data_IF_369674111057
#
_entry.id   IF_369674111057
#
_cell.length_a   1.000
_cell.length_b   1.000
_cell.length_c   1.000
_cell.angle_alpha   90.00
_cell.angle_beta   90.00
_cell.angle_gamma   90.00
#
_symmetry.space_group_name_H-M   'P 1'
#
loop_
_entity.id
_entity.type
_entity.pdbx_description
1 polymer ?
#
# COMPACT_ATOMS: atom_id res chain seq x y z
N UNK A 1 -25.57 0.38 -3.51
CA UNK A 1 -24.75 1.00 -2.49
C UNK A 1 -22.98 0.72 -2.39
N UNK A 2 -22.96 -0.11 -3.28
CA UNK A 2 -21.34 -0.76 -3.43
C UNK A 2 -20.61 -0.69 -4.83
N UNK A 3 -20.92 0.78 -5.68
CA UNK A 3 -20.66 1.06 -6.67
C UNK A 3 -19.21 1.81 -6.75
N UNK A 4 -18.50 2.08 -5.61
CA UNK A 4 -17.20 2.69 -5.44
C UNK A 4 -16.33 1.94 -4.55
N UNK A 5 -16.13 1.18 -4.85
CA UNK A 5 -15.11 -0.22 -4.24
C UNK A 5 -14.08 0.08 -5.54
N UNK A 6 -13.29 1.42 -5.91
CA UNK A 6 -12.42 0.87 -6.39
C UNK A 6 -11.16 -0.03 -6.02
N UNK A 7 -11.67 -1.07 -6.58
CA UNK A 7 -11.08 -2.47 -6.36
C UNK A 7 -9.36 -2.24 -7.36
N UNK A 8 -8.31 -1.71 -6.44
CA UNK A 8 -7.03 -2.26 -7.01
C UNK A 8 -7.21 -0.42 -7.93
N UNK A 9 -6.39 0.34 -6.56
CA UNK A 9 -6.40 1.79 -6.90
C UNK A 9 -5.44 2.01 -7.77
N UNK A 10 -5.29 1.17 -8.97
CA UNK A 10 -4.09 1.22 -9.82
C UNK A 10 -4.72 2.34 -11.00
N UNK A 11 -3.76 3.82 -11.02
CA UNK A 11 -4.16 4.52 -11.87
C UNK A 11 -3.49 4.49 -13.28
N UNK A 12 -4.17 4.20 -14.42
CA UNK A 12 -3.92 3.69 -15.39
C UNK A 12 -2.37 5.63 -15.93
N UNK A 13 -1.38 5.39 -16.04
CA UNK A 13 -0.45 5.99 -16.41
C UNK A 13 0.65 5.44 -17.63
N UNK A 14 1.08 6.66 -18.48
CA UNK A 14 2.28 6.36 -19.10
C UNK A 14 3.62 6.89 -18.53
N UNK A 15 3.83 7.14 -17.32
CA UNK A 15 4.71 7.63 -17.01
C UNK A 15 5.89 7.12 -16.61
N UNK A 16 7.10 7.35 -16.14
CA UNK A 16 8.80 6.75 -16.38
C UNK A 16 8.63 5.97 -15.12
N UNK A 17 7.54 6.30 -13.88
CA UNK A 17 7.52 5.47 -12.91
C UNK A 17 6.35 4.40 -12.76
N UNK A 18 5.94 5.13 -13.86
CA UNK A 18 4.81 3.47 -14.30
C UNK A 18 5.67 2.16 -14.93
N UNK A 19 6.33 2.77 -16.43
CA UNK A 19 7.54 1.96 -16.81
C UNK A 19 8.33 0.79 -16.01
N UNK A 20 8.54 0.96 -14.70
CA UNK A 20 9.56 0.53 -14.13
C UNK A 20 9.02 -1.26 -14.05
N UNK A 21 10.26 -1.80 -13.96
CA UNK A 21 9.77 -3.29 -13.16
C UNK A 21 9.24 -3.43 -12.20
N UNK A 22 7.85 -3.48 -11.87
CA UNK A 22 7.33 -3.83 -10.36
C UNK A 22 7.72 -4.49 -9.26
N UNK A 23 8.93 -5.10 -9.33
CA UNK A 23 9.93 -5.86 -8.12
C UNK A 23 10.85 -4.80 -7.84
N UNK A 24 11.19 -3.70 -8.99
CA UNK A 24 12.45 -3.34 -8.44
C UNK A 24 11.65 -1.47 -7.68
N UNK A 25 10.39 -1.44 -8.73
CA UNK A 25 9.61 -0.06 -7.46
C UNK A 25 8.72 -1.00 -5.87
N UNK A 26 9.05 -2.05 -5.55
CA UNK A 26 8.78 -2.47 -4.69
C UNK A 26 9.87 -2.54 -3.21
N UNK A 27 11.20 -2.92 -4.04
CA UNK A 27 12.42 -2.91 -3.47
C UNK A 27 12.70 -0.98 -3.27
N UNK A 28 12.66 -0.33 -4.28
CA UNK A 28 12.78 0.84 -4.30
C UNK A 28 11.50 1.66 -3.12
N UNK A 29 10.07 1.36 -2.92
CA UNK A 29 9.54 1.67 -1.79
C UNK A 29 9.93 1.14 -0.72
N UNK A 30 10.91 0.09 -0.39
CA UNK A 30 10.69 -0.40 0.82
C UNK A 30 12.14 0.14 1.18
N UNK A 31 13.46 0.49 0.24
CA UNK A 31 14.29 1.56 0.67
C UNK A 31 14.09 2.71 0.87
N UNK A 32 13.11 3.86 0.36
CA UNK A 32 12.60 5.01 0.82
C UNK A 32 11.96 4.77 2.05
N UNK A 33 11.04 3.89 2.55
CA UNK A 33 10.78 4.14 4.06
C UNK A 33 11.56 4.28 4.74
N UNK A 34 12.72 2.94 4.28
CA UNK A 34 14.18 3.02 5.49
C UNK A 34 14.62 4.37 5.53
N UNK A 35 14.90 5.22 4.56
CA UNK A 35 15.38 6.02 3.70
C UNK A 35 15.32 7.36 5.08
N UNK A 36 13.40 7.17 5.12
CA UNK A 36 12.78 8.47 5.52
C UNK A 36 13.06 8.52 6.78
N UNK A 37 13.17 7.53 7.90
CA UNK A 37 13.80 7.25 9.19
C UNK A 37 15.32 7.59 8.95
N UNK A 38 16.01 7.98 8.25
CA UNK A 38 17.65 8.19 8.55
C UNK A 38 17.37 9.51 9.33
N UNK A 39 17.12 10.71 8.22
CA UNK A 39 17.45 12.15 8.33
C UNK A 39 17.14 11.99 10.24
N UNK A 40 18.41 13.33 10.83
CA UNK A 40 17.70 13.51 12.21
C UNK A 40 18.24 15.15 12.38
N UNK A 41 17.91 15.33 11.03
CA UNK A 41 18.14 17.15 10.63
C UNK A 41 17.14 17.60 9.61
N UNK A 42 16.45 18.44 9.91
CA UNK A 42 15.37 19.42 8.61
C UNK A 42 16.44 18.96 6.94
N UNK A 43 17.34 19.40 7.11
CA UNK A 43 18.00 19.11 5.69
C UNK A 43 18.00 17.45 4.81
N UNK A 44 17.73 16.59 5.84
CA UNK A 44 18.12 15.01 5.24
C UNK A 44 16.38 15.23 5.27
N UNK A 45 15.52 15.22 5.83
CA UNK A 45 14.46 15.21 5.60
C UNK A 45 13.56 16.01 4.73
N UNK A 46 14.25 17.05 4.34
CA UNK A 46 14.02 18.17 3.08
C UNK A 46 14.66 17.38 1.99
N UNK A 47 15.51 16.87 1.84
CA UNK A 47 16.26 16.12 0.40
C UNK A 47 15.52 14.86 0.65
N UNK A 48 14.98 14.01 1.51
CA UNK A 48 14.06 12.75 0.84
C UNK A 48 12.65 13.28 0.29
N UNK A 49 12.19 14.91 1.19
CA UNK A 49 10.76 14.99 0.69
C UNK A 49 11.05 15.43 -0.34
N UNK A 50 12.17 15.97 -0.91
CA UNK A 50 12.49 16.86 -2.82
C UNK A 50 12.46 15.38 -3.45
N UNK A 51 12.80 14.58 -3.04
CA UNK A 51 13.12 13.13 -4.09
C UNK A 51 12.16 12.54 -4.43
N UNK A 52 11.43 12.56 -3.13
CA UNK A 52 9.33 11.96 -2.92
C UNK A 52 8.52 13.11 -3.96
N UNK A 53 8.95 14.58 -4.12
CA UNK A 53 7.94 14.96 -4.75
C UNK A 53 8.67 15.64 -6.24
N UNK A 54 9.88 15.28 -6.35
CA UNK A 54 10.54 14.66 -8.03
C UNK A 54 9.74 12.96 -8.54
N UNK A 55 9.74 12.11 -7.37
CA UNK A 55 9.33 11.51 -7.90
C UNK A 55 7.69 11.29 -8.29
N UNK A 56 6.75 11.65 -7.55
CA UNK A 56 5.46 12.63 -7.77
C UNK A 56 5.57 13.21 -8.93
N UNK A 57 6.52 13.95 -9.67
CA UNK A 57 6.37 14.72 -11.02
C UNK A 57 5.86 14.03 -11.42
N UNK A 58 7.67 13.30 -11.37
CA UNK A 58 7.60 11.95 -12.37
C UNK A 58 6.78 11.20 -12.77
N UNK A 59 5.90 11.07 -11.91
CA UNK A 59 4.50 10.24 -11.99
C UNK A 59 3.74 10.78 -12.56
N UNK A 60 3.27 11.68 -12.97
CA UNK A 60 2.30 12.56 -13.49
C UNK A 60 0.97 12.37 -12.82
N UNK A 61 0.75 11.97 -11.47
CA UNK A 61 -0.63 11.72 -10.99
C UNK A 61 -1.33 13.49 -10.47
N UNK A 62 -2.67 13.27 -11.03
CA UNK A 62 -3.22 14.32 -10.46
C UNK A 62 -2.93 14.36 -8.71
N UNK A 63 -2.82 15.42 -8.28
CA UNK A 63 -2.78 15.76 -6.53
C UNK A 63 -3.57 15.30 -5.99
N UNK A 64 -4.85 15.85 -6.57
CA UNK A 64 -6.45 14.97 -6.01
C UNK A 64 -6.06 13.33 -5.11
N UNK A 65 -5.32 12.43 -6.14
CA UNK A 65 -4.65 11.39 -5.91
C UNK A 65 -4.03 11.47 -4.15
N UNK A 66 -3.08 12.34 -4.19
CA UNK A 66 -2.58 12.18 -2.94
C UNK A 66 -2.81 12.75 -1.63
N UNK A 67 -3.59 13.83 -2.36
CA UNK A 67 -4.41 14.29 -1.64
C UNK A 67 -5.27 13.21 -0.56
N UNK A 68 -6.19 12.56 -1.17
CA UNK A 68 -6.89 11.48 -1.23
C UNK A 68 -6.19 10.47 -0.32
N UNK A 69 -4.57 10.40 -0.16
CA UNK A 69 -3.59 9.14 0.73
C UNK A 69 -3.55 9.97 1.85
N UNK A 70 -3.50 10.88 1.91
CA UNK A 70 -3.29 11.89 3.42
C UNK A 70 -4.07 12.20 3.86
N UNK A 71 -5.59 12.87 3.60
CA UNK A 71 -6.47 12.72 4.11
C UNK A 71 -6.88 12.48 5.51
N UNK A 72 -7.30 10.50 5.48
CA UNK A 72 -7.77 10.17 6.28
C UNK A 72 -6.50 9.83 7.54
N UNK A 73 -5.78 10.15 7.11
CA UNK A 73 -4.39 10.28 8.03
C UNK A 73 -3.76 10.91 9.52
N UNK A 74 -4.57 12.55 8.30
CA UNK A 74 -4.38 13.64 8.31
C UNK A 74 -5.13 13.95 10.31
N UNK A 75 -5.92 13.34 10.65
CA UNK A 75 -6.66 13.22 12.14
C UNK A 75 -5.14 12.76 12.98
N UNK A 76 -5.04 11.15 12.70
CA UNK A 76 -3.64 10.58 13.27
C UNK A 76 -2.24 11.61 13.30
N UNK A 77 -1.88 12.18 12.31
CA UNK A 77 -0.86 12.67 12.16
C UNK A 77 -1.13 14.54 13.13
N UNK A 78 -2.07 15.12 13.30
CA UNK A 78 -2.68 15.88 14.20
C UNK A 78 -2.40 15.40 15.69
N UNK A 79 -3.28 14.81 15.77
CA UNK A 79 -3.49 13.90 17.24
C UNK A 79 -1.99 13.54 17.62
N UNK A 80 -1.43 12.84 17.02
CA UNK A 80 0.13 12.79 17.39
C UNK A 80 1.27 13.69 17.37
N UNK A 81 1.14 14.71 16.83
CA UNK A 81 1.58 16.05 16.72
C UNK A 81 1.61 16.54 18.04
N UNK A 82 0.19 17.19 18.33
CA UNK A 82 -0.51 17.51 19.40
C UNK A 82 0.41 16.63 20.82
N UNK A 83 0.12 16.02 20.54
CA UNK A 83 0.72 14.51 21.90
C UNK A 83 2.32 15.01 21.83
N UNK A 84 2.86 15.01 20.83
CA UNK A 84 4.20 15.53 21.00
C UNK A 84 4.46 17.03 21.35
N UNK A 85 3.73 17.61 21.43
CA UNK A 85 3.92 18.91 21.34
C UNK A 85 4.03 18.93 23.05
N UNK A 86 2.94 18.63 23.84
CA UNK A 86 2.86 18.32 25.24
C UNK A 86 3.66 17.55 26.11
N UNK A 87 4.25 16.08 25.22
CA UNK A 87 4.79 14.83 25.70
C UNK A 87 6.74 15.33 26.10
N UNK A 88 6.68 15.84 24.73
CA UNK A 88 8.51 15.73 24.38
C UNK A 88 8.95 17.43 25.45
N UNK A 89 9.44 17.40 26.74
CA UNK A 89 9.82 18.05 27.55
C UNK A 89 11.63 18.23 26.84
N UNK A 90 11.99 19.62 26.51
CA UNK A 90 13.74 19.64 25.96
C UNK A 90 13.65 21.10 25.43
N UNK A 91 14.68 22.33 25.99
CA UNK A 91 14.64 23.09 25.01
C UNK A 91 13.99 24.10 26.28
N UNK A 92 13.86 25.71 25.98
CA UNK A 92 13.23 26.54 26.07
C UNK A 92 11.81 26.42 26.32
N UNK A 93 10.77 26.62 27.55
CA UNK A 93 10.07 26.50 27.68
C UNK A 93 9.15 28.06 27.12
N UNK A 94 8.04 28.20 26.19
CA UNK A 94 7.39 29.29 25.13
C UNK A 94 6.12 29.63 25.73
N UNK A 95 5.18 28.59 26.63
CA UNK A 95 4.17 28.65 27.29
C UNK A 95 4.69 27.56 28.11
N UNK A 96 3.96 28.07 29.71
CA UNK A 96 3.60 27.06 30.88
C UNK A 96 2.08 27.14 30.69
N UNK A 97 1.34 26.50 30.98
CA UNK A 97 -0.08 26.42 31.54
C UNK A 97 -0.01 25.47 32.53
N UNK A 98 0.26 25.18 33.56
CA UNK A 98 -0.06 23.97 34.74
C UNK A 98 0.57 22.95 34.27
N UNK A 99 0.13 21.79 34.09
CA UNK A 99 0.96 20.77 33.87
C UNK A 99 1.16 20.63 32.00
N UNK A 100 0.95 21.45 31.43
CA UNK A 100 1.50 21.58 29.92
C UNK A 100 2.32 22.68 29.59
N UNK A 101 3.30 22.15 29.44
CA UNK A 101 4.31 23.19 28.78
C UNK A 101 4.59 22.68 27.40
N UNK A 102 4.57 23.78 26.76
CA UNK A 102 4.92 24.07 25.00
C UNK A 102 6.10 24.21 25.21
N UNK A 103 7.37 23.48 24.57
CA UNK A 103 8.65 23.54 24.41
C UNK A 103 8.78 23.76 23.03
N UNK A 104 9.98 24.36 22.65
CA UNK A 104 10.72 24.88 21.52
C UNK A 104 10.83 23.15 20.72
N UNK A 105 11.38 22.37 21.61
CA UNK A 105 11.43 21.03 21.34
C UNK A 105 10.80 20.22 20.80
N UNK A 106 9.62 20.17 21.49
CA UNK A 106 7.98 19.54 20.77
C UNK A 106 7.80 20.08 20.61
N UNK A 107 7.80 21.02 19.80
CA UNK A 107 7.17 21.60 18.81
C UNK A 107 7.92 21.16 17.47
N UNK A 108 9.11 21.09 17.60
CA UNK A 108 10.39 20.96 16.36
C UNK A 108 10.06 19.33 16.07
N UNK A 109 9.80 18.50 17.28
CA UNK A 109 9.32 17.20 16.92
C UNK A 109 8.34 16.81 16.52
N UNK A 110 7.17 17.59 16.86
CA UNK A 110 6.03 17.64 16.51
C UNK A 110 5.83 17.76 14.43
N UNK A 111 6.84 19.33 14.61
CA UNK A 111 6.76 19.25 12.70
C UNK A 111 7.43 17.96 12.23
N UNK A 112 8.86 17.81 12.35
CA UNK A 112 9.41 16.66 12.00
C UNK A 112 8.79 15.23 11.54
N UNK A 113 8.12 14.97 12.76
CA UNK A 113 7.64 13.48 12.62
C UNK A 113 6.41 13.62 12.04
N UNK A 114 5.66 14.74 11.86
CA UNK A 114 4.43 14.88 10.88
C UNK A 114 5.24 14.92 9.78
N UNK A 115 5.49 15.53 9.07
CA UNK A 115 6.34 15.61 8.00
C UNK A 115 6.44 14.43 7.53
N UNK A 116 7.65 13.48 8.50
CA UNK A 116 7.90 12.16 7.95
C UNK A 116 6.96 11.49 7.76
N UNK A 117 5.98 11.45 8.58
CA UNK A 117 4.76 10.13 8.26
C UNK A 117 3.61 10.32 7.34
N UNK A 118 3.89 11.79 6.72
CA UNK A 118 3.43 11.91 5.37
C UNK A 118 4.48 11.84 4.33
N UNK A 119 5.16 12.08 3.97
CA UNK A 119 6.65 11.35 3.79
C UNK A 119 6.17 10.09 3.59
N UNK A 120 6.47 9.59 4.28
CA UNK A 120 6.10 7.89 4.14
C UNK A 120 4.81 7.44 3.80
N UNK A 121 3.65 8.02 4.12
CA UNK A 121 2.63 7.81 3.21
C UNK A 121 2.51 8.23 1.92
N UNK A 122 2.57 9.22 1.32
CA UNK A 122 3.15 9.53 0.13
C UNK A 122 3.98 8.51 -1.05
N UNK A 123 4.73 8.30 -0.04
CA UNK A 123 5.86 7.27 -0.95
C UNK A 123 5.32 6.12 -1.17
N UNK A 124 4.36 5.16 0.03
CA UNK A 124 3.93 3.79 -0.16
C UNK A 124 2.57 3.82 -1.12
N UNK A 125 1.89 5.42 -1.25
CA UNK A 125 0.63 5.44 -2.21
C UNK A 125 1.46 5.82 -3.35
N UNK A 126 1.91 6.10 -3.68
CA UNK A 126 2.94 5.88 -5.12
C UNK A 126 3.09 4.78 -5.40
N UNK A 127 3.40 3.65 -4.83
CA UNK A 127 3.29 1.95 -5.48
C UNK A 127 1.75 1.59 -6.07
N UNK A 128 1.17 2.33 -4.72
CA UNK A 128 -0.35 1.31 -5.03
C UNK A 128 -0.96 1.94 -6.33
N UNK A 129 -0.87 3.27 -6.29
CA UNK A 129 -0.98 4.16 -7.82
C UNK A 129 -0.19 3.43 -9.24
N UNK A 130 0.87 3.76 -8.61
CA UNK A 130 0.93 2.79 -10.06
C UNK A 130 1.73 1.56 -10.54
N UNK A 131 1.30 0.32 -9.82
CA UNK A 131 1.61 -0.72 -10.42
C UNK A 131 0.10 -1.36 -9.80
N UNK A 132 -0.41 -2.30 -10.77
CA UNK A 132 -1.46 -3.33 -10.78
C UNK A 132 -1.42 -4.23 -9.47
N UNK A 133 -2.62 -4.63 -9.16
CA UNK A 133 -2.47 -5.49 -7.90
C UNK A 133 -1.67 -6.79 -8.54
N UNK A 134 -2.36 -7.35 -9.91
CA UNK A 134 -1.43 -8.79 -10.03
C UNK A 134 -0.04 -8.63 -10.39
N UNK A 135 0.33 -7.18 -10.92
CA UNK A 135 2.01 -7.16 -11.36
C UNK A 135 2.62 -7.06 -9.95
N UNK A 136 2.04 -6.33 -9.04
CA UNK A 136 2.68 -6.40 -7.47
C UNK A 136 2.69 -8.12 -6.85
N UNK A 137 1.47 -8.73 -7.20
CA UNK A 137 1.27 -10.38 -6.54
C UNK A 137 2.74 -10.96 -7.71
N UNK A 138 2.83 -10.66 -8.60
CA UNK A 138 4.31 -11.17 -9.57
C UNK A 138 5.74 -11.24 -8.84
N UNK A 139 5.95 -9.59 -8.22
CA UNK A 139 6.75 -8.63 -7.54
C UNK A 139 6.90 -9.56 -6.23
N UNK A 140 6.18 -9.46 -5.59
CA UNK A 140 5.69 -10.60 -4.33
C UNK A 140 6.62 -11.67 -4.44
N UNK A 141 6.21 -12.41 -5.35
CA UNK A 141 6.28 -13.65 -5.89
C UNK A 141 7.48 -13.83 -5.90
N UNK A 142 8.67 -12.91 -7.03
CA UNK A 142 9.96 -12.98 -7.31
C UNK A 142 10.44 -12.82 -5.94
N UNK A 143 10.49 -12.05 -5.19
CA UNK A 143 11.35 -11.34 -4.21
C UNK A 143 10.87 -12.79 -3.21
N UNK A 144 9.85 -13.68 -3.34
CA UNK A 144 9.75 -14.75 -1.76
C UNK A 144 10.44 -16.02 -2.65
N UNK A 145 10.69 -16.14 -3.70
CA UNK A 145 11.09 -17.13 -4.33
C UNK A 145 12.51 -17.62 -3.76
N UNK A 146 13.41 -16.42 -3.07
CA UNK A 146 15.00 -17.47 -2.46
C UNK A 146 14.37 -18.30 -0.85
N UNK A 147 12.84 -17.68 -0.51
CA UNK A 147 12.04 -18.52 0.87
C UNK A 147 12.06 -19.76 0.63
N UNK A 148 11.85 -20.40 -0.64
CA UNK A 148 11.80 -21.72 -0.97
C UNK A 148 12.31 -22.72 -0.20
N UNK A 149 13.64 -22.29 0.21
CA UNK A 149 14.66 -22.86 1.29
C UNK A 149 14.25 -23.79 2.70
N UNK A 150 12.79 -22.07 2.87
CA UNK A 150 12.22 -23.12 4.19
C UNK A 150 10.76 -23.34 3.50
N UNK A 151 10.70 -24.10 2.77
CA UNK A 151 9.32 -24.89 2.24
C UNK A 151 8.17 -24.03 1.99
N UNK A 152 8.30 -22.58 1.55
CA UNK A 152 7.07 -21.80 1.38
C UNK A 152 7.38 -21.76 -0.03
N UNK A 153 6.05 -22.37 -0.91
CA UNK A 153 5.51 -22.40 -2.25
C UNK A 153 5.52 -20.93 -2.74
N UNK A 154 6.33 -19.90 -2.86
CA UNK A 154 5.99 -19.10 -3.44
C UNK A 154 4.97 -18.77 -4.44
N UNK A 155 4.91 -19.73 -5.25
CA UNK A 155 4.52 -19.98 -6.60
C UNK A 155 2.93 -20.38 -6.28
N UNK A 156 2.46 -20.96 -5.67
CA UNK A 156 1.13 -21.34 -4.89
C UNK A 156 0.61 -20.31 -4.43
N UNK A 157 1.14 -19.44 -3.52
CA UNK A 157 0.63 -18.41 -3.11
C UNK A 157 0.29 -17.31 -4.45
N UNK A 158 1.32 -16.95 -4.99
CA UNK A 158 1.06 -16.16 -6.17
C UNK A 158 -0.52 -16.56 -7.02
N UNK A 159 -0.12 -17.41 -7.12
CA UNK A 159 -1.80 -18.15 -8.30
C UNK A 159 -2.76 -18.48 -7.06
N UNK A 160 -3.34 -18.59 -5.64
CA UNK A 160 -4.21 -17.92 -4.93
C UNK A 160 -4.61 -17.10 -5.05
N UNK A 161 -3.67 -15.99 -4.56
CA UNK A 161 -3.39 -14.39 -5.23
C UNK A 161 -4.26 -14.32 -6.55
N UNK A 162 -3.91 -14.94 -7.35
CA UNK A 162 -4.32 -14.07 -8.25
C UNK A 162 -5.31 -14.47 -8.83
N UNK A 163 -5.66 -15.68 -8.62
CA UNK A 163 -7.42 -16.40 -8.49
C UNK A 163 -7.76 -15.47 -7.93
N UNK A 164 -7.58 -15.32 -6.31
CA UNK A 164 -8.72 -14.28 -5.52
C UNK A 164 -9.06 -12.80 -6.14
N UNK A 165 -7.82 -12.59 -7.26
CA UNK A 165 -7.65 -10.66 -7.35
C UNK A 165 -8.81 -10.91 -8.39
N UNK A 166 -8.56 -12.46 -9.55
CA UNK A 166 -9.50 -12.10 -10.26
C UNK A 166 -11.41 -12.51 -10.37
N UNK A 167 -11.64 -13.26 -9.15
CA UNK A 167 -12.77 -13.61 -8.54
C UNK A 167 -13.38 -12.19 -8.13
N UNK A 168 -12.80 -11.20 -7.08
CA UNK A 168 -13.17 -10.86 -6.60
C UNK A 168 -14.25 -10.11 -7.08
N UNK A 169 -13.77 -9.02 -8.30
CA UNK A 169 -15.01 -8.59 -9.51
C UNK A 169 -16.27 -9.45 -9.25
N UNK A 170 -16.29 -10.43 -9.81
CA UNK A 170 -17.08 -11.97 -10.43
C UNK A 170 -18.31 -12.04 -8.83
N UNK A 171 -17.38 -12.02 -8.06
CA UNK A 171 -18.21 -12.16 -6.55
C UNK A 171 -19.19 -11.07 -5.67
N UNK A 172 -18.35 -10.25 -6.29
CA UNK A 172 -19.02 -8.96 -6.07
C UNK A 172 -20.06 -8.29 -6.85
N UNK A 173 -20.56 -8.71 -8.60
CA UNK A 173 -21.27 -8.48 -8.86
C UNK A 173 -22.22 -9.50 -8.62
N UNK A 174 -22.23 -10.89 -8.18
CA UNK A 174 -22.94 -11.86 -7.88
C UNK A 174 -23.31 -12.00 -6.51
N UNK A 175 -22.67 -11.28 -5.67
CA UNK A 175 -23.34 -10.34 -4.26
C UNK A 175 -24.60 -9.52 -4.65
N UNK A 176 -24.30 -8.66 -5.47
CA UNK A 176 -25.59 -7.64 -6.12
C UNK A 176 -26.24 -8.18 -6.10
N UNK A 177 -26.59 -9.30 -7.27
CA UNK A 177 -27.64 -9.83 -8.04
C UNK A 177 -28.52 -10.97 -6.85
N UNK A 178 -27.55 -11.55 -5.79
CA UNK A 178 -28.42 -12.04 -4.60
C UNK A 178 -29.25 -11.39 -3.69
N UNK A 179 -28.48 -10.22 -4.02
CA UNK A 179 -29.50 -9.04 -2.72
C UNK A 179 -29.98 -8.47 -3.41
N UNK A 180 -29.98 -8.29 -4.92
CA UNK A 180 -31.13 -7.80 -5.54
C UNK A 180 -32.52 -8.35 -5.35
N UNK A 181 -32.13 -10.20 -6.02
CA UNK A 181 -33.31 -10.71 -5.65
C UNK A 181 -33.79 -10.95 -4.48
N UNK A 182 -33.13 -11.16 -3.36
CA UNK A 182 -33.53 -11.46 -2.08
C UNK A 182 -34.59 -10.29 -1.60
N UNK A 183 -34.33 -8.70 -2.37
CA UNK A 183 -34.85 -7.37 -1.71
C UNK A 183 -36.40 -7.77 -2.74
N UNK A 184 -35.81 -8.40 -3.63
CA UNK A 184 -37.44 -8.41 -4.61
C UNK A 184 -38.22 -9.50 -4.06
N UNK A 185 -37.57 -10.23 -2.99
CA UNK A 185 -38.58 -11.48 -2.40
C UNK A 185 -39.09 -10.75 -0.92
N UNK A 186 -39.43 -9.65 -0.51
CA UNK A 186 -39.38 -9.07 0.43
C UNK A 186 -38.26 -8.80 1.45
N UNK A 187 -37.38 -9.37 1.55
CA UNK A 187 -35.90 -9.30 2.65
C UNK A 187 -36.00 -8.15 2.53
N UNK A 188 -36.46 -7.28 3.76
CA UNK A 188 -35.68 -6.14 4.20
C UNK A 188 -34.21 -6.12 4.99
N UNK A 189 -33.32 -5.57 4.27
CA UNK A 189 -31.91 -5.89 4.83
C UNK A 189 -31.18 -4.49 5.27
N UNK A 190 -32.39 -3.05 4.88
CA UNK A 190 -31.74 -1.79 5.78
C UNK A 190 -32.46 -1.47 6.64
N UNK A 191 -33.30 -1.82 7.31
CA UNK A 191 -34.32 -1.06 8.64
C UNK A 191 -34.02 -2.35 9.91
N UNK A 192 -34.24 -2.12 10.62
CA UNK A 192 -33.96 -2.76 12.29
C UNK A 192 -32.21 -2.62 13.31
N UNK A 193 -32.39 -3.26 14.18
CA UNK A 193 -31.12 -3.06 14.66
C UNK A 193 -29.82 -4.17 14.10
N UNK A 194 -28.77 -3.62 14.84
CA UNK A 194 -27.96 -4.77 14.55
C UNK A 194 -27.69 -6.37 14.18
N UNK A 195 -28.52 -6.75 15.29
CA UNK A 195 -28.61 -8.32 14.73
C UNK A 195 -29.92 -8.95 13.82
N UNK A 196 -30.51 -7.49 13.30
CA UNK A 196 -31.65 -7.99 12.55
C UNK A 196 -30.76 -8.47 11.16
N UNK A 197 -30.15 -7.16 11.18
CA UNK A 197 -29.18 -6.44 9.29
C UNK A 197 -28.41 -8.10 9.83
N UNK A 198 -27.80 -8.70 10.87
CA UNK A 198 -26.62 -9.29 10.22
C UNK A 198 -27.42 -10.63 10.03
N UNK A 199 -28.72 -11.19 10.63
CA UNK A 199 -29.46 -12.30 10.25
C UNK A 199 -30.16 -12.23 8.69
N UNK A 200 -30.80 -11.26 8.45
CA UNK A 200 -31.15 -10.26 7.06
C UNK A 200 -29.66 -10.62 5.54
N UNK A 201 -28.26 -10.96 6.25
CA UNK A 201 -27.31 -11.27 5.27
C UNK A 201 -27.16 -12.63 5.26
N UNK A 202 -27.74 -13.40 5.74
CA UNK A 202 -27.78 -15.21 5.84
C UNK A 202 -28.10 -15.26 4.39
N UNK A 203 -29.15 -15.21 3.84
CA UNK A 203 -30.05 -15.61 2.93
C UNK A 203 -29.37 -15.19 1.37
N UNK A 204 -27.69 -14.46 1.66
CA UNK A 204 -27.03 -14.07 0.66
C UNK A 204 -26.02 -14.66 0.92
N UNK A 205 -25.34 -14.76 1.81
CA UNK A 205 -24.50 -15.32 2.47
C UNK A 205 -24.35 -17.02 1.75
N UNK A 206 -25.23 -17.73 2.30
CA UNK A 206 -25.31 -18.39 1.89
C UNK A 206 -25.43 -19.48 0.33
N UNK A 207 -26.14 -18.74 -0.33
CA UNK A 207 -26.02 -19.00 -1.70
C UNK A 207 -24.70 -18.60 -2.52
N UNK A 208 -24.01 -17.67 -2.11
CA UNK A 208 -22.80 -17.07 -2.39
C UNK A 208 -21.50 -18.07 -2.06
N UNK A 209 -21.46 -18.92 -0.84
CA UNK A 209 -20.95 -19.66 -0.46
C UNK A 209 -21.13 -20.82 -1.77
N UNK A 210 -22.04 -21.32 -1.77
CA UNK A 210 -22.56 -22.37 -2.92
C UNK A 210 -21.84 -22.28 -3.88
N UNK A 211 -22.27 -21.46 -4.58
CA UNK A 211 -21.59 -20.90 -5.89
C UNK A 211 -20.10 -20.56 -6.11
N UNK A 212 -19.26 -20.41 -4.66
CA UNK A 212 -17.71 -20.19 -4.65
C UNK A 212 -17.24 -21.24 -4.58
N UNK A 213 -17.99 -22.25 -3.77
CA UNK A 213 -17.48 -24.08 -4.02
C UNK A 213 -17.45 -24.70 -5.39
N UNK A 214 -18.71 -24.18 -5.91
CA UNK A 214 -18.89 -24.81 -7.25
C UNK A 214 -18.15 -23.73 -8.08
N UNK A 215 -17.72 -22.83 -8.70
CA UNK A 215 -16.60 -22.56 -9.45
C UNK A 215 -15.17 -22.93 -8.94
N UNK A 216 -15.17 -22.92 -7.50
CA UNK A 216 -13.85 -23.40 -7.02
C UNK A 216 -13.43 -25.45 -7.98
N UNK A 217 -14.32 -25.78 -7.67
CA UNK A 217 -14.13 -27.07 -8.46
C UNK A 217 -14.67 -26.80 -9.82
N UNK A 218 -15.39 -26.56 -10.71
CA UNK A 218 -14.96 -26.10 -11.75
C UNK A 218 -13.94 -25.70 -12.68
N UNK A 219 -13.21 -24.74 -11.96
CA UNK A 219 -11.97 -24.27 -11.98
C UNK A 219 -10.80 -24.70 -11.63
N UNK A 220 -10.83 -25.71 -10.70
CA UNK A 220 -9.76 -26.93 -10.42
C UNK A 220 -10.44 -27.95 -11.57
N UNK A 221 -11.61 -28.47 -11.91
CA UNK A 221 -11.30 -29.45 -12.74
C UNK A 221 -10.84 -29.20 -14.03
N UNK A 222 -11.04 -27.83 -14.84
CA UNK A 222 -11.08 -26.93 -15.92
C UNK A 222 -9.14 -27.07 -15.71
N UNK A 223 -8.54 -26.77 -14.81
CA UNK A 223 -7.12 -26.81 -14.59
C UNK A 223 -6.44 -27.95 -14.67
N UNK A 224 -6.97 -29.14 -14.54
CA UNK A 224 -6.68 -30.87 -14.39
C UNK A 224 -7.07 -30.83 -16.22
N UNK A 225 -8.40 -30.09 -16.37
CA UNK A 225 -8.04 -30.87 -17.94
C UNK A 225 -7.05 -29.99 -18.84
N UNK A 226 -6.47 -29.36 -18.64
CA UNK A 226 -5.37 -28.24 -19.19
C UNK A 226 -4.10 -28.31 -18.67
N UNK A 227 -4.16 -29.82 -18.04
CA UNK A 227 -2.96 -30.98 -17.43
C UNK A 227 -2.18 -29.31 -16.29
N UNK A 228 -2.95 -29.18 -15.47
CA UNK A 228 -1.94 -28.32 -14.96
C UNK A 228 -1.37 -28.63 -13.52
N UNK A 229 -0.53 -29.11 -13.24
CA UNK A 229 0.61 -29.90 -12.68
C UNK A 229 1.30 -29.10 -11.42
N UNK A 230 1.20 -28.00 -10.89
CA UNK A 230 1.68 -27.12 -10.43
C UNK A 230 2.82 -26.50 -10.66
N UNK A 231 3.97 -25.42 -10.22
CA UNK A 231 4.60 -24.79 -10.33
C UNK A 231 6.18 -25.09 -11.14
N UNK A 232 6.51 -26.53 -10.75
CA UNK A 232 7.70 -27.56 -10.92
C UNK A 232 8.06 -26.74 -12.85
N UNK A 233 8.92 -27.00 -12.93
CA UNK A 233 9.41 -26.98 -14.84
C UNK A 233 8.37 -26.23 -15.95
N UNK A 234 7.26 -25.12 -15.40
CA UNK A 234 6.57 -24.64 -16.19
C UNK A 234 7.09 -23.39 -16.57
N UNK A 235 6.99 -23.18 -17.79
CA UNK A 235 7.14 -21.86 -18.56
C UNK A 235 6.65 -20.67 -18.72
N UNK A 236 6.61 -19.08 -18.42
CA UNK A 236 5.63 -17.97 -17.65
C UNK A 236 5.75 -17.55 -19.09
N UNK A 237 4.20 -16.99 -19.26
CA UNK A 237 3.88 -16.32 -20.48
C UNK A 237 4.33 -14.71 -20.31
N UNK A 238 4.03 -14.07 -18.97
CA UNK A 238 4.27 -12.69 -18.84
C UNK A 238 5.75 -13.07 -17.89
N UNK A 239 6.79 -12.22 -18.32
CA UNK A 239 7.95 -12.69 -17.50
C UNK A 239 8.90 -11.17 -17.72
N UNK A 240 8.83 -10.65 -16.00
CA UNK A 240 9.50 -9.12 -15.92
C UNK A 240 10.72 -9.19 -16.38
N UNK A 241 10.82 -8.03 -17.03
CA UNK A 241 12.03 -7.75 -17.66
C UNK A 241 12.87 -6.40 -17.07
N UNK A 242 13.83 -6.44 -16.75
CA UNK A 242 14.61 -5.50 -15.73
C UNK A 242 15.25 -4.20 -17.03
N UNK A 243 14.86 -3.49 -17.02
CA UNK A 243 15.54 -2.39 -18.07
C UNK A 243 16.58 -1.71 -17.38
N UNK A 244 17.55 -0.83 -18.13
CA UNK A 244 18.95 -0.39 -17.50
C UNK A 244 18.51 1.00 -16.56
N UNK A 245 16.81 1.10 -16.86
CA UNK A 245 16.66 2.38 -16.62
C UNK A 245 16.09 2.17 -14.59
N UNK A 246 15.63 0.67 -14.48
CA UNK A 246 15.44 0.15 -13.12
C UNK A 246 16.47 0.33 -12.47
N UNK A 247 17.71 -0.11 -12.59
CA UNK A 247 19.02 0.03 -12.12
C UNK A 247 19.77 1.77 -12.43
N UNK A 248 19.26 2.48 -13.23
CA UNK A 248 19.50 3.77 -12.80
C UNK A 248 18.43 4.25 -11.80
N UNK A 249 17.45 4.23 -11.49
CA UNK A 249 16.62 4.32 -10.57
C UNK A 249 17.28 3.80 -9.36
N UNK A 250 17.72 2.20 -8.74
CA UNK A 250 18.24 1.74 -8.09
C UNK A 250 19.59 2.71 -7.41
N UNK A 251 20.40 2.95 -8.66
CA UNK A 251 21.49 3.44 -8.28
C UNK A 251 21.60 5.01 -7.49
N UNK A 252 20.20 5.65 -8.40
CA UNK A 252 19.71 6.87 -7.59
C UNK A 252 19.30 6.93 -5.90
N UNK A 253 18.27 5.88 -5.95
CA UNK A 253 17.96 5.84 -4.38
C UNK A 253 19.17 5.56 -3.48
N UNK A 254 20.01 4.74 -4.31
CA UNK A 254 21.44 4.18 -3.06
C UNK A 254 21.78 4.84 -2.80
N UNK A 255 22.67 6.23 -4.01
CA UNK A 255 22.77 7.71 -3.62
C UNK A 255 22.23 8.56 -2.68
N UNK A 256 20.77 8.58 -2.88
CA UNK A 256 20.25 9.23 -1.74
C UNK A 256 20.47 8.81 -0.44
N UNK A 257 20.53 8.27 -0.25
CA UNK A 257 20.47 6.93 1.12
C UNK A 257 22.30 7.22 1.64
N UNK A 258 23.27 7.17 0.82
CA UNK A 258 24.25 7.61 1.02
C UNK A 258 24.58 9.12 1.50
N UNK A 259 23.70 9.88 0.64
CA UNK A 259 24.01 11.34 0.94
C UNK A 259 23.00 11.74 2.18
N UNK A 260 22.06 11.14 2.15
CA UNK A 260 21.68 11.17 3.67
C UNK A 260 22.10 11.08 4.91
N UNK A 261 23.31 9.36 4.64
CA UNK A 261 23.52 9.37 6.10
C UNK A 261 25.11 10.20 6.05
N UNK A 262 25.65 10.81 4.67
CA UNK A 262 26.53 11.60 5.02
C UNK A 262 26.31 12.92 5.23
N UNK A 263 24.67 13.89 5.42
CA UNK A 263 24.33 14.61 5.68
C UNK A 263 23.92 14.77 7.09
N UNK A 264 24.05 13.57 8.00
CA UNK A 264 23.20 13.21 9.74
C UNK A 264 25.00 13.51 9.75
N UNK A 265 26.17 12.46 9.48
CA UNK A 265 27.12 12.81 10.11
C UNK A 265 28.00 14.03 10.39
N UNK A 266 27.66 14.87 8.95
CA UNK A 266 28.14 16.69 8.81
C UNK A 266 27.10 17.13 10.15
N UNK A 267 25.73 17.17 9.96
CA UNK A 267 25.34 17.27 11.21
C UNK A 267 25.49 17.08 12.51
N UNK A 268 25.59 16.02 12.84
CA UNK A 268 26.39 15.52 14.22
C UNK A 268 27.63 16.36 14.04
N UNK A 269 28.39 16.07 13.63
CA UNK A 269 29.40 17.26 13.67
C UNK A 269 29.49 19.18 14.29
N UNK A 270 28.46 19.37 13.44
CA UNK A 270 27.91 20.73 13.99
C UNK A 270 27.21 21.06 14.95
N UNK A 271 26.46 19.67 16.13
CA UNK A 271 26.06 19.86 16.95
C UNK A 271 26.50 19.81 18.19
#
# INVERSE_FOLDING_TARGET
>A
MLTDITIGQYFPGRSLLHRLDPRMKLLLTLLYMVAVFLPRNWYGLAAAAGFLLAAVLLSRLPLRLIWRSVKPILFLVLFTSVLNIFYVTGGTTLVHWGFLRVTTQGLITAAFLSARIICLIIGSSLLTYTTTPTALTDAIEAVLRPLKIIRINAHELAMMMTIALRFIPTLMEETHKIMSAQKARGADMESGGLLRRIKALIPVIIPLFISSFRRAYDLAMAMECRCYRGGEGRTRMKRLRTAGRDWLTLTVMLALMIGLFLLNQLGSVLA
#
